data_IF_645420404233
#
_entry.id   IF_645420404233
#
_cell.length_a   1.000
_cell.length_b   1.000
_cell.length_c   1.000
_cell.angle_alpha   90.00
_cell.angle_beta   90.00
_cell.angle_gamma   90.00
#
_symmetry.space_group_name_H-M   'P 1'
#
loop_
_entity.id
_entity.type
_entity.pdbx_description
1 polymer ?
#
# COMPACT_ATOMS: atom_id res chain seq x y z
N UNK A 1 80.79 -10.02 22.85
CA UNK A 1 80.24 -10.92 21.84
C UNK A 1 79.53 -10.05 20.76
N UNK A 2 79.79 -10.27 19.77
CA UNK A 2 79.15 -9.58 18.55
C UNK A 2 78.04 -10.75 17.81
N UNK A 3 76.57 -9.87 17.61
CA UNK A 3 75.79 -11.18 16.45
C UNK A 3 74.86 -9.43 16.63
N UNK A 4 75.37 -8.99 14.90
CA UNK A 4 74.05 -8.28 14.61
C UNK A 4 73.72 -9.41 13.38
N UNK A 5 72.20 -9.40 13.31
CA UNK A 5 71.38 -9.72 12.08
C UNK A 5 70.74 -8.43 11.57
N UNK A 6 70.51 -8.42 10.14
CA UNK A 6 70.00 -7.21 9.48
C UNK A 6 68.98 -7.90 8.96
N UNK A 7 68.00 -6.47 8.13
CA UNK A 7 67.00 -6.74 6.79
C UNK A 7 65.94 -8.00 7.19
N UNK A 8 64.61 -6.96 6.61
CA UNK A 8 64.28 -6.30 5.24
C UNK A 8 62.98 -5.70 5.67
N UNK A 9 62.47 -4.43 4.93
CA UNK A 9 61.34 -3.61 4.90
C UNK A 9 61.01 -4.21 4.07
N UNK A 10 59.31 -4.05 4.21
CA UNK A 10 58.54 -4.72 3.02
C UNK A 10 57.24 -5.23 3.80
N UNK A 11 55.74 -4.72 3.94
CA UNK A 11 54.71 -4.30 2.45
C UNK A 11 53.81 -3.54 3.46
N UNK A 12 52.88 -2.49 3.31
CA UNK A 12 52.05 -2.01 3.43
C UNK A 12 50.50 -2.91 3.27
N UNK A 13 49.40 -2.69 4.00
CA UNK A 13 48.07 -2.98 3.60
C UNK A 13 47.95 -4.35 4.59
N UNK A 14 46.51 -4.00 4.83
CA UNK A 14 45.83 -5.41 5.72
C UNK A 14 45.39 -5.49 7.27
N UNK A 15 44.92 -4.12 7.51
CA UNK A 15 44.01 -4.42 9.04
C UNK A 15 43.65 -2.93 9.09
N UNK A 16 42.64 -2.69 8.44
CA UNK A 16 41.42 -2.13 8.92
C UNK A 16 40.01 -2.84 7.74
N UNK A 17 39.72 -3.96 8.33
CA UNK A 17 38.73 -5.06 7.90
C UNK A 17 38.39 -5.33 8.90
N UNK A 18 38.62 -5.31 10.34
CA UNK A 18 38.13 -5.87 11.23
C UNK A 18 37.06 -4.76 12.20
N UNK A 19 36.71 -4.04 11.67
CA UNK A 19 35.55 -2.82 12.31
C UNK A 19 34.78 -2.55 11.38
N UNK A 20 34.25 -3.59 10.00
CA UNK A 20 33.09 -3.27 9.51
C UNK A 20 32.79 -3.75 9.18
N UNK A 21 32.80 -4.93 9.77
CA UNK A 21 31.68 -6.20 10.48
C UNK A 21 30.41 -5.74 10.92
N UNK A 22 30.04 -4.07 11.49
CA UNK A 22 28.85 -4.21 12.17
C UNK A 22 27.96 -3.42 11.51
N UNK A 23 28.04 -3.53 10.16
CA UNK A 23 27.02 -2.75 9.73
C UNK A 23 25.81 -3.47 8.55
N UNK A 24 25.83 -4.96 8.41
CA UNK A 24 25.23 -5.59 7.54
C UNK A 24 23.86 -6.28 7.77
N UNK A 25 23.30 -5.46 9.04
CA UNK A 25 21.42 -5.53 9.37
C UNK A 25 21.14 -4.12 8.94
N UNK A 26 21.51 -3.47 7.84
CA UNK A 26 20.25 -2.70 7.11
C UNK A 26 18.47 -3.20 7.37
N UNK A 27 18.07 -3.92 8.20
CA UNK A 27 16.70 -3.61 8.47
C UNK A 27 16.01 -2.53 7.66
N UNK A 28 15.65 -2.78 5.97
CA UNK A 28 14.94 -2.04 5.85
C UNK A 28 13.76 -1.38 7.12
N UNK A 29 13.48 -0.25 7.17
CA UNK A 29 12.50 0.64 8.11
C UNK A 29 11.11 0.27 7.62
N UNK A 30 10.55 -0.08 9.06
CA UNK A 30 9.23 -0.92 8.21
C UNK A 30 8.28 0.04 8.18
N UNK A 31 7.62 -0.90 6.55
CA UNK A 31 6.86 0.00 5.96
C UNK A 31 5.59 -0.33 6.61
N UNK A 32 4.40 0.85 6.12
CA UNK A 32 3.24 0.27 6.60
C UNK A 32 2.20 0.34 4.95
N UNK A 33 1.54 -0.39 5.25
CA UNK A 33 0.89 -0.75 3.89
C UNK A 33 -0.68 -1.01 4.67
N UNK A 34 -1.65 0.25 3.83
CA UNK A 34 -2.95 0.41 3.92
C UNK A 34 -3.66 -0.06 3.27
N UNK A 35 -5.13 -1.08 3.68
CA UNK A 35 -5.96 -1.55 2.35
C UNK A 35 -7.48 -1.22 2.93
N UNK A 36 -8.11 -0.23 2.37
CA UNK A 36 -9.44 0.54 2.57
C UNK A 36 -10.25 -0.30 1.59
N UNK A 37 -11.70 0.44 1.60
CA UNK A 37 -12.49 0.32 0.61
C UNK A 37 -13.45 -1.23 0.64
N UNK A 38 -13.23 -2.09 1.16
CA UNK A 38 -14.40 -3.03 0.93
C UNK A 38 -15.55 -2.83 2.25
N UNK A 39 -16.78 -2.62 0.91
CA UNK A 39 -17.65 -2.30 1.72
C UNK A 39 -19.09 -3.15 0.80
N UNK A 40 -19.63 -3.34 1.34
CA UNK A 40 -20.92 -4.03 1.33
C UNK A 40 -22.46 -3.57 2.50
N UNK A 41 -23.08 -4.20 1.60
CA UNK A 41 -24.59 -3.69 2.09
C UNK A 41 -25.33 -5.04 2.24
N UNK A 42 -25.94 -5.11 3.58
CA UNK A 42 -27.06 -5.76 3.97
C UNK A 42 -28.13 -5.58 3.66
N UNK A 43 -29.16 -5.78 3.05
CA UNK A 43 -30.72 -5.34 3.06
C UNK A 43 -31.71 -6.42 4.00
N UNK A 44 -30.78 -7.05 5.03
CA UNK A 44 -31.14 -8.00 6.22
C UNK A 44 -30.72 -7.82 7.17
N UNK A 45 -30.99 -8.34 8.10
CA UNK A 45 -30.48 -8.30 9.74
C UNK A 45 -30.27 -6.65 10.13
N UNK A 46 -29.75 -6.69 11.97
CA UNK A 46 -29.66 -5.29 12.08
C UNK A 46 -28.46 -5.17 12.70
N UNK A 47 -27.61 -4.12 13.31
CA UNK A 47 -26.75 -4.15 13.69
C UNK A 47 -25.96 -4.65 14.74
N UNK A 48 -26.80 -5.53 15.55
CA UNK A 48 -26.22 -6.34 16.37
C UNK A 48 -25.88 -7.74 15.41
N UNK A 49 -26.42 -8.33 14.49
CA UNK A 49 -26.26 -9.10 13.24
C UNK A 49 -24.76 -8.88 12.92
N UNK A 50 -24.75 -7.50 12.31
CA UNK A 50 -23.44 -6.62 11.80
C UNK A 50 -22.38 -6.70 12.67
N UNK A 51 -22.68 -6.58 14.26
CA UNK A 51 -21.71 -6.79 15.04
C UNK A 51 -21.11 -7.77 15.65
N UNK A 52 -21.65 -8.65 15.98
CA UNK A 52 -21.41 -10.11 15.63
C UNK A 52 -21.04 -11.09 15.10
N UNK A 53 -20.85 -10.72 13.70
CA UNK A 53 -20.55 -11.29 12.41
C UNK A 53 -19.07 -10.60 12.57
N UNK A 54 -18.81 -8.95 12.55
CA UNK A 54 -17.84 -8.24 12.45
C UNK A 54 -16.58 -8.72 13.69
N UNK A 55 -17.03 -8.96 14.96
CA UNK A 55 -15.76 -9.63 16.02
C UNK A 55 -15.54 -11.14 15.55
N UNK A 56 -16.69 -12.00 14.79
CA UNK A 56 -16.70 -13.46 14.75
C UNK A 56 -15.10 -13.34 13.26
N UNK A 57 -15.35 -12.58 12.79
CA UNK A 57 -14.12 -12.64 11.72
C UNK A 57 -12.73 -11.49 12.08
N UNK A 58 -12.70 -10.64 13.30
CA UNK A 58 -11.57 -10.26 13.34
C UNK A 58 -10.87 -11.29 14.10
N UNK A 59 -11.56 -11.93 15.20
CA UNK A 59 -11.32 -12.94 16.49
C UNK A 59 -10.40 -13.90 15.20
N UNK A 60 -10.69 -14.48 14.22
CA UNK A 60 -10.22 -15.40 13.08
C UNK A 60 -8.97 -14.97 12.65
N UNK A 61 -8.71 -14.15 12.07
CA UNK A 61 -7.13 -13.53 11.92
C UNK A 61 -6.74 -12.72 12.51
N UNK A 62 -7.02 -11.81 13.96
CA UNK A 62 -6.54 -10.94 14.38
C UNK A 62 -7.21 -11.51 16.15
N UNK A 63 -5.87 -10.37 17.10
CA UNK A 63 -6.47 -10.89 18.22
C UNK A 63 -7.77 -9.55 19.34
N UNK A 64 -7.88 -9.67 20.10
CA UNK A 64 -8.46 -8.69 20.73
C UNK A 64 -9.52 -7.75 20.10
N UNK A 65 -10.39 -8.58 19.68
CA UNK A 65 -11.28 -7.91 18.56
C UNK A 65 -12.61 -7.08 19.86
N UNK A 66 -12.34 -5.82 19.78
CA UNK A 66 -12.75 -4.81 20.80
C UNK A 66 -13.80 -3.66 20.03
N UNK A 67 -15.25 -3.75 20.57
CA UNK A 67 -16.06 -2.86 19.73
C UNK A 67 -15.68 -0.98 20.48
N UNK A 68 -15.41 -0.40 20.02
CA UNK A 68 -15.71 0.52 20.14
C UNK A 68 -17.45 1.19 20.44
N UNK A 69 -17.68 2.33 21.31
CA UNK A 69 -19.13 2.64 21.14
C UNK A 69 -19.82 3.35 19.94
N UNK A 70 -19.05 3.16 19.22
CA UNK A 70 -20.02 3.47 17.51
C UNK A 70 -20.17 2.53 16.46
N UNK A 71 -20.07 1.12 17.09
CA UNK A 71 -20.57 0.53 16.12
C UNK A 71 -18.96 -0.03 15.15
N UNK A 72 -17.69 0.14 15.40
CA UNK A 72 -16.72 0.23 15.26
C UNK A 72 -15.52 -0.64 15.89
N UNK A 73 -15.35 -1.97 15.37
CA UNK A 73 -14.45 -2.88 15.84
C UNK A 73 -13.68 -2.79 15.46
N UNK A 74 -12.44 -2.91 16.51
CA UNK A 74 -10.92 -3.28 16.11
C UNK A 74 -10.47 -4.44 16.73
N UNK A 75 -9.65 -5.17 15.74
CA UNK A 75 -8.44 -5.75 16.47
C UNK A 75 -7.43 -5.44 15.73
N UNK A 76 -5.95 -6.59 16.39
CA UNK A 76 -4.79 -6.01 15.97
C UNK A 76 -3.93 -7.60 16.32
N UNK A 77 -2.79 -7.47 15.71
CA UNK A 77 -2.27 -8.61 15.20
C UNK A 77 -0.56 -7.78 16.06
N UNK A 78 -0.10 -8.84 17.35
CA UNK A 78 1.15 -8.61 17.31
C UNK A 78 2.10 -9.78 17.36
N UNK A 79 3.48 -9.35 16.90
CA UNK A 79 4.66 -9.89 16.91
C UNK A 79 4.94 -10.88 18.09
N UNK A 80 4.75 -11.95 18.44
CA UNK A 80 5.29 -12.60 19.63
C UNK A 80 6.55 -12.78 20.08
N UNK A 81 7.41 -12.15 19.49
CA UNK A 81 8.76 -12.08 19.97
C UNK A 81 9.15 -10.50 20.11
N UNK A 82 8.38 -9.53 19.69
CA UNK A 82 9.06 -8.10 19.59
C UNK A 82 8.10 -7.97 20.23
N UNK A 83 6.81 -8.09 20.36
CA UNK A 83 5.43 -7.43 21.13
C UNK A 83 5.42 -6.00 20.32
N UNK A 84 5.40 -5.65 19.13
CA UNK A 84 4.76 -5.00 18.38
C UNK A 84 3.62 -5.21 17.80
N UNK A 85 3.07 -4.23 17.07
CA UNK A 85 1.16 -4.19 16.32
C UNK A 85 2.07 -4.76 14.98
N UNK A 86 2.02 -5.89 14.05
CA UNK A 86 2.00 -6.16 13.00
C UNK A 86 0.98 -5.66 11.93
N UNK A 87 0.04 -6.19 12.28
CA UNK A 87 -1.35 -5.84 11.55
C UNK A 87 -2.46 -5.27 12.63
N UNK A 88 -3.61 -4.14 12.18
CA UNK A 88 -4.77 -3.70 12.92
C UNK A 88 -5.62 -4.01 11.42
N UNK A 89 -6.48 -4.13 11.82
CA UNK A 89 -8.02 -4.24 11.13
C UNK A 89 -8.99 -3.57 11.91
N UNK A 90 -10.30 -2.75 11.36
CA UNK A 90 -11.19 -2.09 11.92
C UNK A 90 -12.85 -2.36 10.50
N UNK A 91 -13.37 -2.84 11.12
CA UNK A 91 -14.94 -3.17 10.85
C UNK A 91 -15.81 -2.11 11.16
N UNK A 92 -16.17 -1.30 10.72
CA UNK A 92 -17.29 -0.52 10.95
C UNK A 92 -18.78 -0.52 10.46
N UNK A 93 -20.08 -1.15 10.84
CA UNK A 93 -21.54 -0.92 11.17
C UNK A 93 -22.05 0.37 10.56
N UNK A 94 -22.88 0.28 9.61
CA UNK A 94 -23.79 2.03 9.63
C UNK A 94 -25.23 1.05 9.63
N UNK A 95 -26.28 1.50 10.38
CA UNK A 95 -27.75 1.07 10.06
C UNK A 95 -28.35 1.92 8.89
N UNK A 96 -28.66 1.01 7.97
CA UNK A 96 -29.85 1.62 7.18
C UNK A 96 -31.42 1.25 7.67
N UNK A 97 -32.46 1.79 6.35
CA UNK A 97 -33.61 1.80 6.81
C UNK A 97 -34.15 0.14 7.26
N UNK A 98 -33.23 -0.46 6.26
CA UNK A 98 -33.39 -2.08 5.82
C UNK A 98 -31.70 -2.95 5.78
N UNK A 99 -31.67 -2.83 6.75
CA UNK A 99 -30.17 -4.01 6.82
C UNK A 99 -29.21 -2.86 7.50
N UNK A 100 -27.78 -3.25 6.78
CA UNK A 100 -26.61 -2.26 7.39
C UNK A 100 -25.49 -2.39 6.15
N UNK A 101 -24.59 -0.87 6.48
CA UNK A 101 -23.70 -1.12 5.83
C UNK A 101 -22.24 -1.32 6.60
N UNK A 102 -21.02 -2.37 6.05
CA UNK A 102 -20.20 -2.65 6.68
C UNK A 102 -19.12 -2.28 5.87
N UNK A 103 -17.81 -1.66 6.03
CA UNK A 103 -16.99 -1.38 5.78
C UNK A 103 -15.33 -1.94 6.37
N UNK A 104 -14.88 -2.45 5.74
CA UNK A 104 -13.04 -2.94 6.66
C UNK A 104 -12.20 -1.93 5.89
N UNK A 105 -11.50 -2.10 7.05
CA UNK A 105 -9.80 -1.00 6.79
C UNK A 105 -9.02 -1.92 7.29
N UNK A 106 -7.96 -1.74 6.94
CA UNK A 106 -6.80 -3.17 7.59
C UNK A 106 -5.27 -2.63 7.28
N UNK A 107 -4.68 -2.65 8.10
CA UNK A 107 -2.64 -1.98 7.94
C UNK A 107 -2.38 -3.18 8.52
N UNK A 108 -1.35 -2.96 7.65
CA UNK A 108 -0.11 -4.35 7.97
C UNK A 108 1.48 -4.19 7.72
N UNK A 109 2.01 -3.91 8.80
CA UNK A 109 3.64 -3.87 8.71
C UNK A 109 4.05 -4.73 7.83
N UNK A 110 4.98 -3.98 7.06
CA UNK A 110 5.88 -5.24 5.85
C UNK A 110 7.68 -4.65 6.53
N UNK A 111 8.34 -5.60 6.54
CA UNK A 111 8.15 -6.98 5.95
C UNK A 111 7.96 -7.89 7.06
N UNK A 112 7.65 -7.61 8.22
CA UNK A 112 6.85 -8.13 9.23
C UNK A 112 5.99 -9.36 9.19
N UNK A 113 5.17 -8.38 8.46
CA UNK A 113 3.79 -9.32 8.14
C UNK A 113 4.24 -10.24 6.81
N UNK A 114 3.56 -11.62 6.91
CA UNK A 114 3.61 -12.58 5.87
C UNK A 114 2.17 -11.91 4.54
N UNK A 115 1.43 -11.10 5.07
CA UNK A 115 0.52 -11.11 4.41
C UNK A 115 0.42 -9.28 3.95
N UNK A 116 -0.46 -9.39 2.78
CA UNK A 116 -0.17 -7.73 2.34
C UNK A 116 -1.98 -7.33 3.11
N UNK A 117 -1.89 -5.67 3.30
CA UNK A 117 -3.31 -5.50 4.46
C UNK A 117 -4.19 -5.63 3.12
N UNK A 118 -4.17 -6.16 1.98
CA UNK A 118 -5.60 -5.97 0.56
C UNK A 118 -6.02 -7.60 1.32
N UNK A 119 -5.20 -8.58 1.50
CA UNK A 119 -5.01 -9.77 1.56
C UNK A 119 -5.65 -10.25 3.01
N UNK A 120 -5.03 -9.34 4.30
CA UNK A 120 -5.66 -9.26 5.07
C UNK A 120 -7.34 -8.96 5.31
N UNK A 121 -7.62 -8.45 5.05
CA UNK A 121 -8.98 -7.32 4.43
C UNK A 121 -10.08 -7.93 3.77
N UNK A 122 -9.50 -8.74 2.11
CA UNK A 122 -10.36 -9.80 2.08
C UNK A 122 -10.76 -11.26 2.74
N UNK A 123 -9.72 -11.76 3.31
CA UNK A 123 -9.91 -12.71 4.13
C UNK A 123 -11.00 -12.29 5.64
N UNK A 124 -10.76 -11.14 6.33
CA UNK A 124 -11.58 -10.78 7.16
C UNK A 124 -13.31 -10.75 7.03
N UNK A 125 -13.56 -10.13 5.23
CA UNK A 125 -14.23 -9.85 4.83
C UNK A 125 -14.80 -11.52 4.43
N UNK A 126 -14.57 -12.23 4.11
CA UNK A 126 -14.78 -13.67 3.68
C UNK A 126 -15.31 -14.35 4.81
N UNK A 127 -14.74 -14.05 6.23
CA UNK A 127 -15.28 -14.61 7.04
C UNK A 127 -16.58 -14.06 7.97
N UNK A 128 -16.37 -12.87 7.48
CA UNK A 128 -17.78 -11.86 8.14
C UNK A 128 -18.90 -12.48 7.12
N UNK A 129 -18.83 -13.10 5.61
CA UNK A 129 -20.30 -13.21 4.84
C UNK A 129 -20.54 -15.11 5.40
N UNK A 130 -19.45 -15.86 6.32
CA UNK A 130 -19.59 -17.34 6.69
C UNK A 130 -19.35 -18.17 5.36
N UNK A 131 -18.42 -17.73 4.46
CA UNK A 131 -17.52 -18.11 3.18
C UNK A 131 -17.26 -17.81 2.00
N UNK A 132 -16.78 -18.01 1.32
CA UNK A 132 -16.12 -17.53 -0.14
C UNK A 132 -17.06 -16.79 -0.35
N UNK A 133 -16.73 -15.45 -0.59
CA UNK A 133 -18.12 -14.31 -1.26
C UNK A 133 -18.03 -14.79 -2.86
N UNK A 134 -19.11 -15.62 -3.22
CA UNK A 134 -19.62 -15.79 -4.21
C UNK A 134 -20.30 -14.63 -4.94
N UNK A 135 -21.09 -14.15 -4.05
CA UNK A 135 -21.59 -12.89 -4.38
C UNK A 135 -21.49 -11.42 -3.57
N UNK A 136 -20.52 -10.94 -3.53
CA UNK A 136 -19.97 -9.74 -3.22
C UNK A 136 -20.80 -9.06 -4.32
N UNK A 137 -21.98 -8.34 -3.60
CA UNK A 137 -22.77 -7.17 -4.79
C UNK A 137 -21.58 -6.53 -4.73
N UNK A 138 -21.05 -6.35 -6.07
CA UNK A 138 -19.62 -6.29 -5.96
C UNK A 138 -19.66 -4.30 -5.98
N UNK A 139 -18.74 -4.74 -4.25
CA UNK A 139 -18.08 -2.94 -4.53
C UNK A 139 -17.96 -2.20 -6.38
N UNK A 140 -18.46 -1.06 -6.56
CA UNK A 140 -18.40 -1.36 -8.29
C UNK A 140 -17.62 -1.63 -8.69
N UNK A 141 -17.30 -2.50 -9.02
CA UNK A 141 -15.60 -3.03 -9.82
C UNK A 141 -14.97 -1.46 -10.32
N UNK A 142 -14.15 -0.94 -9.38
CA UNK A 142 -13.46 0.16 -9.86
C UNK A 142 -13.12 -0.19 -11.56
N UNK A 143 -14.36 0.23 -12.79
CA UNK A 143 -14.73 0.14 -13.64
C UNK A 143 -13.66 -0.17 -14.42
N UNK A 144 -13.49 -1.57 -14.40
CA UNK A 144 -12.07 -2.05 -14.67
C UNK A 144 -11.00 -1.22 -15.40
N UNK A 145 -9.95 -1.05 -14.56
CA UNK A 145 -9.15 0.79 -15.59
C UNK A 145 -9.40 0.62 -16.36
N UNK A 146 -10.19 1.32 -17.02
CA UNK A 146 -10.55 1.79 -18.89
C UNK A 146 -9.19 1.11 -19.11
N UNK A 147 -8.72 -0.26 -19.64
CA UNK A 147 -7.90 -0.58 -20.52
C UNK A 147 -7.78 0.22 -21.82
N UNK A 148 -7.46 1.50 -21.47
CA UNK A 148 -7.69 2.49 -22.29
C UNK A 148 -7.64 3.86 -21.40
N UNK A 149 -6.90 4.69 -22.51
CA UNK A 149 -6.68 5.98 -21.90
C UNK A 149 -7.96 6.99 -21.61
N UNK A 150 -8.51 7.07 -20.28
CA UNK A 150 -9.50 7.41 -19.50
C UNK A 150 -9.14 8.68 -18.96
N UNK A 151 -10.23 10.04 -18.98
CA UNK A 151 -9.65 11.37 -18.99
C UNK A 151 -10.16 11.24 -17.72
N UNK A 152 -10.83 10.68 -16.62
CA UNK A 152 -11.20 10.40 -15.14
C UNK A 152 -10.45 10.35 -14.42
N UNK A 153 -9.30 9.38 -14.78
CA UNK A 153 -7.96 9.06 -13.95
C UNK A 153 -6.73 8.89 -14.89
N UNK A 154 -5.76 8.59 -13.80
CA UNK A 154 -4.22 8.90 -14.01
C UNK A 154 -3.30 7.31 -14.47
N UNK A 155 -4.09 6.38 -13.51
CA UNK A 155 -3.72 5.25 -13.73
C UNK A 155 -3.10 3.90 -14.94
N UNK A 156 -2.04 3.67 -15.14
CA UNK A 156 -1.31 3.28 -15.82
C UNK A 156 0.17 3.58 -16.28
N UNK A 157 1.24 3.21 -17.61
CA UNK A 157 2.37 3.48 -17.84
C UNK A 157 2.37 4.64 -18.28
N UNK A 158 2.69 5.83 -18.02
CA UNK A 158 3.53 6.95 -18.85
C UNK A 158 4.52 6.85 -19.46
N UNK A 159 4.76 7.25 -20.85
CA UNK A 159 6.03 7.17 -21.15
C UNK A 159 6.33 8.94 -21.27
N UNK A 160 7.63 8.87 -20.84
CA UNK A 160 7.81 10.76 -21.24
C UNK A 160 8.10 11.01 -22.69
N UNK A 161 7.81 11.85 -23.78
CA UNK A 161 7.82 12.14 -24.99
C UNK A 161 9.32 13.13 -24.98
N UNK A 162 9.25 13.90 -23.68
CA UNK A 162 10.94 14.86 -23.58
C UNK A 162 12.05 13.95 -23.63
N UNK A 163 11.98 13.25 -22.26
CA UNK A 163 13.19 12.49 -21.85
C UNK A 163 12.86 10.80 -22.03
N UNK A 164 13.75 9.87 -23.38
CA UNK A 164 13.50 8.69 -23.45
C UNK A 164 14.15 7.85 -22.58
N UNK A 165 13.33 6.64 -22.67
CA UNK A 165 13.49 5.61 -21.21
C UNK A 165 12.96 6.21 -19.67
N UNK A 166 13.00 7.25 -20.37
CA UNK A 166 11.49 7.60 -18.57
C UNK A 166 10.13 6.77 -18.49
N UNK A 167 9.89 6.32 -18.13
CA UNK A 167 8.83 5.76 -17.66
C UNK A 167 8.03 5.65 -16.31
N UNK A 168 6.37 6.07 -16.17
CA UNK A 168 6.35 6.18 -14.77
C UNK A 168 4.52 5.31 -14.28
N UNK A 169 4.63 4.85 -13.66
CA UNK A 169 3.57 4.13 -13.32
C UNK A 169 2.58 4.47 -12.18
N UNK A 170 1.52 4.91 -12.63
CA UNK A 170 0.40 5.06 -11.93
C UNK A 170 -0.29 4.39 -11.41
N UNK A 171 -0.70 4.31 -10.26
CA UNK A 171 -1.15 3.23 -9.37
C UNK A 171 -2.71 3.81 -8.98
N UNK A 172 -3.66 3.30 -8.68
CA UNK A 172 -5.47 3.48 -8.30
C UNK A 172 -5.11 4.47 -7.00
N UNK A 173 -4.32 4.29 -5.91
CA UNK A 173 -4.09 4.82 -4.56
C UNK A 173 -3.80 6.43 -4.59
N UNK A 174 -3.10 7.10 -5.82
CA UNK A 174 -2.52 7.75 -6.71
C UNK A 174 -0.90 7.94 -5.89
N UNK A 175 -0.59 6.95 -6.39
CA UNK A 175 1.17 7.03 -6.63
C UNK A 175 1.48 6.76 -7.51
N UNK A 176 2.79 7.68 -7.77
CA UNK A 176 3.57 7.28 -8.86
C UNK A 176 4.77 6.76 -8.39
N UNK A 177 5.27 5.90 -9.67
CA UNK A 177 6.90 4.91 -9.64
C UNK A 177 7.23 5.44 -11.03
N UNK A 178 8.35 5.85 -10.88
CA UNK A 178 9.42 5.84 -12.22
C UNK A 178 10.31 3.96 -12.34
N UNK A 179 10.92 4.14 -13.41
CA UNK A 179 11.72 3.27 -14.23
C UNK A 179 12.74 2.57 -13.25
N UNK A 180 12.97 3.82 -12.46
CA UNK A 180 14.62 3.92 -11.15
C UNK A 180 13.83 3.29 -10.24
N UNK A 181 12.56 3.47 -10.23
CA UNK A 181 12.06 2.97 -8.78
C UNK A 181 11.84 4.18 -7.36
N UNK A 182 11.99 5.71 -8.30
CA UNK A 182 11.29 6.91 -7.36
C UNK A 182 10.19 7.00 -7.10
N UNK A 183 9.31 6.73 -6.21
CA UNK A 183 8.22 7.13 -6.24
C UNK A 183 7.67 8.21 -5.66
N UNK A 184 6.70 8.68 -6.02
CA UNK A 184 5.81 10.26 -6.25
C UNK A 184 4.32 10.08 -5.86
N UNK A 185 3.12 11.38 -5.54
CA UNK A 185 2.09 11.14 -5.55
C UNK A 185 1.36 11.61 -7.15
N UNK A 186 0.40 11.33 -7.15
CA UNK A 186 -0.42 12.50 -7.98
C UNK A 186 -1.93 13.17 -7.69
N UNK A 187 -2.41 14.00 -8.28
CA UNK A 187 -3.86 14.18 -7.96
C UNK A 187 -4.54 15.09 -9.81
N UNK A 188 -5.65 14.15 -9.62
CA UNK A 188 -6.86 15.17 -10.75
C UNK A 188 -7.56 15.60 -10.51
N UNK A 189 -7.70 17.19 -10.42
CA UNK A 189 -8.86 17.71 -10.73
C UNK A 189 -9.38 18.46 -12.00
N UNK A 190 -10.54 17.96 -12.24
CA UNK A 190 -11.09 18.29 -14.05
C UNK A 190 -9.65 18.10 -15.18
N UNK A 191 -9.28 18.74 -15.92
CA UNK A 191 -8.32 18.33 -16.41
C UNK A 191 -6.90 18.96 -15.47
N UNK A 192 -6.42 19.54 -14.71
CA UNK A 192 -5.45 19.74 -13.91
C UNK A 192 -5.01 18.31 -13.25
N UNK A 193 -3.57 18.10 -13.90
CA UNK A 193 -2.89 17.24 -12.99
C UNK A 193 -1.68 17.79 -11.91
N UNK A 194 -1.85 17.37 -10.84
CA UNK A 194 -0.76 17.15 -9.90
C UNK A 194 0.38 16.10 -9.64
N UNK A 195 1.28 16.39 -10.39
CA UNK A 195 2.52 15.50 -9.74
C UNK A 195 3.86 16.14 -9.01
N UNK A 196 4.06 15.38 -7.77
CA UNK A 196 4.93 15.55 -6.94
C UNK A 196 5.68 14.45 -7.00
N UNK A 197 6.84 14.96 -7.95
CA UNK A 197 7.87 14.11 -8.25
C UNK A 197 9.16 14.72 -8.48
N UNK A 198 10.32 14.60 -7.92
CA UNK A 198 11.01 16.02 -7.69
C UNK A 198 11.25 17.02 -7.78
N UNK A 199 9.84 17.66 -6.97
CA UNK A 199 9.42 18.68 -7.13
C UNK A 199 7.60 18.81 -7.30
N UNK A 200 6.69 19.55 -6.80
CA UNK A 200 5.34 19.76 -7.33
C UNK A 200 5.48 20.23 -8.95
N UNK A 201 4.65 19.42 -9.41
CA UNK A 201 4.61 20.04 -11.13
C UNK A 201 3.12 20.02 -11.59
N UNK A 202 2.44 21.02 -12.28
CA UNK A 202 1.49 21.27 -12.88
C UNK A 202 0.97 21.08 -13.79
N UNK A 203 0.42 19.70 -14.19
CA UNK A 203 0.15 19.72 -15.66
C UNK A 203 -1.07 19.79 -16.14
N UNK A 204 -1.91 19.38 -17.81
CA UNK A 204 -3.01 19.21 -18.53
C UNK A 204 -3.10 18.02 -18.54
N UNK A 205 -4.06 17.44 -18.53
CA UNK A 205 -4.90 15.98 -18.92
C UNK A 205 -5.19 16.21 -20.29
N UNK A 206 -5.28 16.06 -21.57
CA UNK A 206 -5.92 15.97 -23.00
C UNK A 206 -7.13 15.19 -22.64
N UNK A 207 -8.17 15.79 -23.01
CA UNK A 207 -9.13 14.80 -23.48
C UNK A 207 -9.71 13.54 -23.51
N UNK A 208 -8.60 13.03 -24.04
CA UNK A 208 -8.46 11.44 -24.77
C UNK A 208 -7.64 10.82 -23.70
N UNK A 209 -7.35 11.56 -22.85
CA UNK A 209 -6.62 10.73 -21.57
C UNK A 209 -5.43 10.25 -21.92
N UNK A 210 -5.02 10.61 -23.05
CA UNK A 210 -3.78 10.33 -23.40
C UNK A 210 -2.05 10.90 -23.08
N UNK A 211 -2.07 12.25 -22.92
CA UNK A 211 -1.29 13.08 -22.84
C UNK A 211 -1.21 13.88 -21.86
N UNK A 212 -0.46 14.18 -20.78
CA UNK A 212 -0.15 15.07 -19.97
C UNK A 212 0.66 16.04 -20.53
N UNK A 213 0.66 17.18 -20.22
CA UNK A 213 1.15 18.08 -21.20
C UNK A 213 1.41 19.47 -20.05
N UNK A 214 2.60 20.03 -19.12
CA UNK A 214 2.96 21.65 -18.56
C UNK A 214 4.28 21.27 -17.67
N UNK A 215 4.72 22.34 -17.37
CA UNK A 215 5.56 22.49 -16.33
C UNK A 215 7.19 21.82 -16.91
N UNK A 216 7.33 21.90 -18.27
CA UNK A 216 8.35 21.54 -18.83
C UNK A 216 8.65 19.97 -19.30
N UNK A 217 7.05 19.16 -18.93
CA UNK A 217 7.58 17.57 -19.53
C UNK A 217 5.89 17.26 -20.31
N UNK A 218 6.00 16.32 -20.93
CA UNK A 218 5.03 15.76 -21.91
C UNK A 218 5.33 14.28 -21.09
N UNK A 219 4.35 13.83 -21.25
CA UNK A 219 4.00 12.50 -21.12
C UNK A 219 2.83 11.57 -21.98
N UNK A 220 3.02 10.32 -22.63
CA UNK A 220 1.76 9.63 -23.62
C UNK A 220 1.96 8.46 -22.51
N UNK A 221 -0.07 8.67 -22.18
CA UNK A 221 0.11 6.88 -21.58
C UNK A 221 -0.23 5.96 -22.65
N UNK A 222 0.37 4.58 -22.07
CA UNK A 222 0.48 3.45 -22.68
C UNK A 222 -1.24 2.80 -22.60
N UNK A 223 -1.67 2.67 -23.88
CA UNK A 223 -2.78 1.99 -23.88
C UNK A 223 -2.97 1.69 -25.33
#
# INVERSE_FOLDING_TARGET
MITATRIRRTVFAGSVVVTLLLCTRSFAPAAVELSTGIRHVSDTGGLDDCSAKAKAALDAYLTNATESSSGEWLATAQNPQAQTVTAAATVRCYALPKGYVVTFTCAVQIPENPYGADALCLNIAHKFYGGALSSLAAMPTPTPVPTGCSPANLVGTWVSDDKPGLTLTADLNGGFTDNDGVSGNWGLRGTTVTLTYYGEHTLTLSADGKHMRGGGYNFTRKC
#
